data_IF_309777206564
#
_entry.id   IF_309777206564
#
_cell.length_a   1.000
_cell.length_b   1.000
_cell.length_c   1.000
_cell.angle_alpha   90.00
_cell.angle_beta   90.00
_cell.angle_gamma   90.00
#
_symmetry.space_group_name_H-M   'P 1'
#
loop_
_entity.id
_entity.type
_entity.pdbx_description
1 polymer ?
#
# COMPACT_ATOMS: atom_id res chain seq x y z
N UNK A 1 18.29 -5.10 -30.57
CA UNK A 1 16.88 -5.42 -29.90
C UNK A 1 17.50 -5.95 -28.39
N UNK A 2 17.00 -5.40 -27.55
CA UNK A 2 17.46 -6.03 -25.53
C UNK A 2 16.41 -5.38 -24.57
N UNK A 3 15.47 -5.39 -23.92
CA UNK A 3 15.15 -5.07 -22.61
C UNK A 3 15.14 -3.89 -22.30
N UNK A 4 13.99 -2.69 -22.87
CA UNK A 4 13.38 -1.68 -21.72
C UNK A 4 11.85 -1.77 -21.22
N UNK A 5 11.46 -3.28 -22.09
CA UNK A 5 10.28 -3.30 -21.34
C UNK A 5 9.35 -4.30 -20.70
N UNK A 6 10.92 -4.98 -19.65
CA UNK A 6 10.60 -6.14 -18.60
C UNK A 6 10.05 -5.17 -17.12
N UNK A 7 11.24 -4.49 -16.80
CA UNK A 7 10.52 -3.02 -16.03
C UNK A 7 9.66 -2.60 -15.77
N UNK A 8 9.11 -2.07 -16.35
CA UNK A 8 7.82 -1.08 -16.76
C UNK A 8 6.69 -2.26 -16.14
N UNK A 9 6.95 -2.86 -17.24
CA UNK A 9 5.41 -4.63 -16.91
C UNK A 9 5.41 -4.78 -15.42
N UNK A 10 6.52 -4.77 -14.83
CA UNK A 10 6.77 -5.13 -13.44
C UNK A 10 6.04 -4.46 -12.90
N UNK A 11 7.10 -3.20 -13.29
CA UNK A 11 5.90 -1.80 -12.18
C UNK A 11 4.73 -1.91 -11.91
N UNK A 12 4.37 -1.39 -13.09
CA UNK A 12 2.68 -1.55 -13.21
C UNK A 12 2.00 -2.61 -12.79
N UNK A 13 2.28 -3.87 -12.58
CA UNK A 13 1.93 -4.45 -11.85
C UNK A 13 1.94 -4.80 -10.71
N UNK A 14 3.09 -4.53 -10.22
CA UNK A 14 3.01 -4.26 -8.77
C UNK A 14 2.34 -3.01 -7.73
N UNK A 15 2.12 -2.10 -8.24
CA UNK A 15 1.11 -1.34 -8.61
C UNK A 15 0.02 -1.69 -8.25
N UNK A 16 -0.29 -2.14 -9.38
CA UNK A 16 -1.76 -3.34 -9.56
C UNK A 16 -2.04 -3.84 -8.67
N UNK A 17 -1.27 -5.05 -8.02
CA UNK A 17 -1.41 -5.82 -7.06
C UNK A 17 -1.23 -5.28 -5.83
N UNK A 18 -0.53 -4.66 -5.91
CA UNK A 18 -0.63 -3.62 -4.38
C UNK A 18 -2.04 -2.81 -3.82
N UNK A 19 -2.66 -2.83 -5.17
CA UNK A 19 -3.70 -1.78 -5.25
C UNK A 19 -4.43 -2.13 -4.53
N UNK A 20 -4.97 -3.81 -5.20
CA UNK A 20 -6.02 -4.66 -4.95
C UNK A 20 -5.63 -5.50 -3.84
N UNK A 21 -4.73 -5.31 -2.87
CA UNK A 21 -4.02 -5.70 -1.68
C UNK A 21 -4.88 -4.87 -1.01
N UNK A 22 -4.38 -3.45 -1.22
CA UNK A 22 -5.09 -2.32 -0.09
C UNK A 22 -6.95 -2.49 -0.35
N UNK A 23 -7.57 -2.28 -1.64
CA UNK A 23 -8.54 -2.55 -1.62
C UNK A 23 -9.21 -3.55 -0.71
N UNK A 24 -8.73 -4.72 -0.76
CA UNK A 24 -9.47 -6.24 -0.13
C UNK A 24 -9.33 -5.88 1.29
N UNK A 25 -7.88 -5.36 1.79
CA UNK A 25 -7.81 -5.09 3.35
C UNK A 25 -9.26 -3.80 3.34
N UNK A 26 -9.42 -2.61 2.86
CA UNK A 26 -10.29 -2.14 2.85
C UNK A 26 -11.61 -2.65 2.92
N UNK A 27 -11.94 -3.12 2.05
CA UNK A 27 -13.33 -3.66 2.10
C UNK A 27 -13.44 -4.88 3.27
N UNK A 28 -12.90 -5.92 3.92
CA UNK A 28 -12.62 -5.76 5.17
C UNK A 28 -12.45 -5.58 6.01
N UNK A 29 -12.07 -4.52 6.04
CA UNK A 29 -12.22 -3.35 7.04
C UNK A 29 -13.63 -3.09 7.17
N UNK A 30 -14.32 -2.44 6.05
CA UNK A 30 -15.98 -1.92 6.15
C UNK A 30 -16.42 -2.84 6.53
N UNK A 31 -16.25 -3.86 6.40
CA UNK A 31 -17.26 -5.03 6.66
C UNK A 31 -17.35 -5.69 7.91
N UNK A 32 -15.84 -5.38 8.86
CA UNK A 32 -16.10 -5.80 10.07
C UNK A 32 -16.41 -4.32 11.04
N UNK A 33 -15.78 -3.05 10.60
CA UNK A 33 -16.24 -2.19 11.12
C UNK A 33 -16.86 -1.35 10.30
N UNK A 34 -18.63 -1.90 10.26
CA UNK A 34 -19.72 -0.88 9.09
C UNK A 34 -20.07 0.07 9.95
N UNK A 35 -20.21 0.08 11.38
CA UNK A 35 -20.29 1.11 11.97
C UNK A 35 -19.35 2.28 12.82
N UNK A 36 -18.06 2.30 12.44
CA UNK A 36 -16.83 2.57 12.85
C UNK A 36 -17.03 3.91 12.00
N UNK A 37 -16.64 4.97 13.20
CA UNK A 37 -16.42 6.31 12.80
C UNK A 37 -15.19 6.64 11.50
N UNK A 38 -15.16 7.19 10.84
CA UNK A 38 -14.10 7.88 9.91
C UNK A 38 -12.86 7.55 10.54
N UNK A 39 -12.93 8.01 11.12
CA UNK A 39 -11.41 8.47 12.41
C UNK A 39 -10.75 6.82 12.71
N UNK A 40 -11.77 6.36 13.44
CA UNK A 40 -11.73 4.50 13.44
C UNK A 40 -11.72 3.70 12.22
N UNK A 41 -11.89 3.85 11.65
CA UNK A 41 -11.97 2.82 9.87
C UNK A 41 -10.46 3.53 9.80
N UNK A 42 -10.27 4.62 9.60
CA UNK A 42 -8.45 5.29 9.05
C UNK A 42 -7.23 4.52 10.54
N UNK A 43 -8.04 4.25 11.52
CA UNK A 43 -6.42 3.98 12.66
C UNK A 43 -6.69 2.44 12.59
N UNK A 44 -8.33 2.38 12.31
CA UNK A 44 -7.77 0.14 12.42
C UNK A 44 -7.46 -0.23 10.85
N UNK A 45 -7.59 0.49 9.68
CA UNK A 45 -6.61 0.54 8.72
C UNK A 45 -5.25 0.70 8.72
N UNK A 46 -4.76 1.72 8.90
CA UNK A 46 -3.56 2.14 9.10
C UNK A 46 -2.75 0.53 10.15
N UNK A 47 -3.13 0.18 11.34
CA UNK A 47 -2.78 -0.50 11.98
C UNK A 47 -2.99 -2.07 10.86
N UNK A 48 -3.96 -2.43 10.14
CA UNK A 48 -4.09 -3.43 9.63
C UNK A 48 -3.19 -3.83 8.45
N UNK A 49 -2.96 -2.26 7.40
CA UNK A 49 -1.96 -1.99 6.85
C UNK A 49 -0.46 -2.49 7.57
N UNK A 50 -0.05 -2.36 8.52
CA UNK A 50 1.23 -2.30 9.00
C UNK A 50 1.47 -3.85 8.88
N UNK A 51 0.22 -4.42 9.61
CA UNK A 51 0.24 -5.71 10.05
C UNK A 51 0.36 -6.68 8.55
N UNK A 52 -0.19 -6.33 7.78
CA UNK A 52 -0.51 -6.84 6.26
C UNK A 52 0.98 -6.64 5.54
N UNK A 53 1.80 -5.72 5.67
CA UNK A 53 3.01 -5.09 5.44
C UNK A 53 4.09 -6.32 6.01
N UNK A 54 4.11 -6.77 7.24
CA UNK A 54 4.64 -7.12 8.01
C UNK A 54 4.61 -8.54 7.64
N UNK A 55 3.45 -9.21 7.77
CA UNK A 55 3.26 -10.62 7.07
C UNK A 55 3.01 -10.83 5.97
N UNK A 56 2.88 -10.35 4.83
CA UNK A 56 3.34 -10.03 3.34
C UNK A 56 4.56 -9.31 2.94
N UNK A 57 5.88 -10.07 3.41
CA UNK A 57 6.79 -9.22 2.43
C UNK A 57 6.65 -9.20 1.28
N UNK A 58 5.82 -10.09 0.00
CA UNK A 58 5.96 -9.61 -1.19
C UNK A 58 5.25 -8.04 -1.09
N UNK A 59 3.95 -8.04 -0.50
CA UNK A 59 3.52 -6.68 -0.50
C UNK A 59 4.26 -5.34 0.27
N UNK A 60 4.86 -5.60 1.13
CA UNK A 60 5.90 -5.15 1.86
C UNK A 60 7.06 -4.51 0.20
N UNK A 61 7.53 -5.82 -0.23
CA UNK A 61 8.38 -4.95 -1.53
C UNK A 61 7.59 -4.44 -1.91
N UNK A 62 6.64 -4.86 -2.58
CA UNK A 62 5.50 -3.92 -3.94
C UNK A 62 5.54 -2.83 -3.49
N UNK A 63 5.62 -2.30 -2.09
CA UNK A 63 5.18 -0.71 -1.63
C UNK A 63 6.36 -0.28 -1.69
N UNK A 64 7.64 -0.86 -0.97
CA UNK A 64 8.96 -0.27 -1.19
C UNK A 64 9.44 0.06 -3.03
N UNK A 65 8.95 -0.94 -3.57
CA UNK A 65 9.31 -0.76 -5.35
C UNK A 65 8.85 0.30 -5.86
N UNK A 66 7.18 0.59 -5.26
CA UNK A 66 6.38 1.79 -5.86
C UNK A 66 6.99 3.36 -4.99
N UNK A 67 7.34 2.89 -4.03
CA UNK A 67 8.13 4.09 -3.33
C UNK A 67 9.69 4.56 -3.91
N UNK A 68 9.96 3.63 -4.13
CA UNK A 68 11.52 3.80 -4.48
C UNK A 68 11.60 4.63 -6.12
N UNK A 69 10.94 3.79 -6.61
CA UNK A 69 10.94 3.65 -8.16
C UNK A 69 9.46 4.73 -8.70
N UNK A 70 8.27 4.92 -8.25
CA UNK A 70 7.42 6.11 -8.53
C UNK A 70 7.38 6.83 -7.22
N UNK A 71 7.97 7.51 -6.52
CA UNK A 71 7.59 8.14 -5.50
C UNK A 71 6.48 8.36 -4.50
N UNK A 72 6.62 9.69 -3.80
CA UNK A 72 5.08 9.53 -3.42
C UNK A 72 4.11 9.25 -3.81
N UNK A 73 4.25 9.78 -5.57
CA UNK A 73 3.00 10.11 -6.12
C UNK A 73 2.25 8.63 -6.92
N UNK A 74 3.27 6.98 -7.34
CA UNK A 74 2.78 6.10 -6.82
C UNK A 74 1.97 5.69 -5.55
N UNK A 75 2.48 6.19 -4.27
CA UNK A 75 2.07 5.89 -3.12
C UNK A 75 0.64 6.70 -3.08
N UNK A 76 0.40 8.30 -3.63
CA UNK A 76 -0.59 8.71 -3.74
C UNK A 76 -2.05 7.94 -4.33
N UNK A 77 -1.58 7.44 -5.44
CA UNK A 77 -2.11 6.77 -6.69
C UNK A 77 -3.16 5.39 -5.49
N UNK A 78 -1.99 4.58 -5.11
CA UNK A 78 -2.11 3.61 -3.60
C UNK A 78 -3.17 3.67 -2.91
N UNK A 79 -3.16 4.96 -2.22
CA UNK A 79 -3.84 5.65 -0.82
C UNK A 79 -4.70 6.63 -1.21
N UNK A 80 -4.95 6.98 -2.37
CA UNK A 80 -5.96 8.06 -2.60
C UNK A 80 -7.24 7.86 -2.77
N UNK A 81 -7.77 6.40 -2.94
CA UNK A 81 -9.28 6.06 -2.39
C UNK A 81 -9.62 6.07 -1.27
N UNK A 82 -8.75 5.79 -0.05
CA UNK A 82 -8.44 5.56 1.61
C UNK A 82 -8.28 6.57 2.19
N UNK A 83 -7.78 7.69 1.61
CA UNK A 83 -7.70 8.83 2.51
C UNK A 83 -6.64 8.71 3.93
N UNK A 84 -5.43 7.55 3.67
CA UNK A 84 -4.17 7.81 4.80
C UNK A 84 -3.57 8.28 4.27
N UNK A 85 -2.52 8.95 5.71
CA UNK A 85 -1.43 9.77 4.86
C UNK A 85 -0.27 9.15 4.28
N UNK A 86 0.20 9.52 3.50
CA UNK A 86 0.93 9.04 2.78
C UNK A 86 2.50 8.96 3.97
N UNK A 87 2.85 9.86 4.59
CA UNK A 87 3.44 10.06 5.67
C UNK A 87 3.54 8.47 6.60
N UNK A 88 2.78 8.38 7.03
CA UNK A 88 2.32 7.14 7.79
C UNK A 88 2.72 6.25 7.09
N UNK A 89 2.26 5.70 5.67
CA UNK A 89 2.72 4.18 5.38
C UNK A 89 4.19 4.43 4.81
N UNK A 90 4.80 5.48 4.75
CA UNK A 90 6.68 6.17 4.30
C UNK A 90 7.07 5.15 5.80
N UNK A 91 6.59 5.73 6.87
CA UNK A 91 7.08 5.92 7.93
C UNK A 91 7.28 3.79 8.81
N UNK A 92 5.74 3.18 8.20
CA UNK A 92 6.28 1.93 7.76
C UNK A 92 6.88 1.23 6.82
N UNK A 93 7.33 1.75 6.07
CA UNK A 93 8.19 1.17 5.06
C UNK A 93 10.00 1.62 5.25
N UNK A 94 9.92 2.41 5.81
CA UNK A 94 11.10 3.33 6.45
C UNK A 94 11.54 2.65 7.57
N UNK A 95 10.48 2.30 7.97
CA UNK A 95 10.57 2.22 10.05
C UNK A 95 11.19 0.55 10.40
N UNK A 96 11.56 0.06 8.89
CA UNK A 96 11.98 -1.64 8.71
C UNK A 96 13.39 -1.69 8.00
N UNK A 97 13.66 -0.32 7.49
CA UNK A 97 15.38 -0.36 6.50
C UNK A 97 16.21 -0.19 8.01
N UNK A 98 16.12 0.38 8.60
CA UNK A 98 17.39 0.07 9.93
C UNK A 98 17.88 -0.75 10.78
#
# INVERSE_FOLDING_TARGET
MGQIGGDIYNQAQDLADATAEIQKLLQQLEQSYPNATEMEKQSALAVTLQQAIKQNPTFKTRLSNALKEGGIEALKVLFAPIGIPIEIVKGWIEAEAE
#
